data_IF_397953935068
#
_entry.id   IF_397953935068
#
_cell.length_a   1.000
_cell.length_b   1.000
_cell.length_c   1.000
_cell.angle_alpha   90.00
_cell.angle_beta   90.00
_cell.angle_gamma   90.00
#
_symmetry.space_group_name_H-M   'P 1'
#
loop_
_entity.id
_entity.type
_entity.pdbx_description
1 polymer ?
#
# COMPACT_ATOMS: atom_id res chain seq x y z
N UNK A 1 15.57 -33.62 -19.94
CA UNK A 1 16.76 -33.12 -19.58
C UNK A 1 17.89 -33.91 -20.58
N UNK A 2 18.86 -32.93 -21.08
CA UNK A 2 18.98 -31.66 -20.91
C UNK A 2 19.83 -31.79 -22.67
N UNK A 3 19.58 -30.15 -23.32
CA UNK A 3 19.85 -28.70 -23.83
C UNK A 3 20.82 -29.70 -25.26
N UNK A 4 21.00 -29.21 -25.76
CA UNK A 4 21.21 -29.55 -27.68
C UNK A 4 21.78 -28.04 -27.72
N UNK A 5 22.98 -27.81 -27.84
CA UNK A 5 23.71 -26.70 -28.26
C UNK A 5 22.81 -26.02 -29.80
N UNK A 6 22.52 -24.70 -29.84
CA UNK A 6 23.13 -23.94 -31.22
C UNK A 6 23.47 -22.98 -30.95
N UNK A 7 25.11 -22.67 -30.96
CA UNK A 7 26.00 -21.45 -31.69
C UNK A 7 25.36 -21.13 -32.45
N UNK A 8 24.93 -19.51 -32.78
CA UNK A 8 24.63 -18.88 -34.21
C UNK A 8 24.94 -17.59 -33.14
N UNK A 9 25.77 -16.57 -33.16
CA UNK A 9 27.13 -16.74 -33.86
C UNK A 9 26.66 -16.34 -35.54
N UNK A 10 26.10 -14.80 -35.78
CA UNK A 10 26.32 -14.09 -36.89
C UNK A 10 26.09 -12.60 -36.25
N UNK A 11 27.24 -12.12 -36.37
CA UNK A 11 27.96 -11.16 -36.34
C UNK A 11 26.66 -9.97 -36.71
N UNK A 12 26.16 -8.37 -36.17
CA UNK A 12 25.93 -7.59 -36.57
C UNK A 12 26.64 -6.87 -36.74
N UNK A 13 27.44 -6.90 -37.94
CA UNK A 13 28.55 -5.65 -38.27
C UNK A 13 27.41 -4.54 -39.27
N UNK A 14 27.04 -3.09 -38.61
CA UNK A 14 26.99 -2.34 -39.37
C UNK A 14 26.88 -0.87 -38.64
N UNK A 15 27.91 -0.34 -37.98
CA UNK A 15 29.02 0.57 -38.97
C UNK A 15 28.00 1.93 -39.11
N UNK A 16 28.93 2.55 -38.30
CA UNK A 16 28.83 4.26 -38.36
C UNK A 16 28.44 5.08 -39.08
N UNK A 17 28.58 6.30 -38.24
CA UNK A 17 28.56 7.26 -39.36
C UNK A 17 27.08 8.41 -39.06
N UNK A 18 26.26 9.22 -38.09
CA UNK A 18 26.35 10.52 -38.41
C UNK A 18 26.58 11.24 -37.34
N UNK A 19 27.30 12.22 -37.62
CA UNK A 19 27.53 13.39 -36.60
C UNK A 19 26.75 14.14 -36.61
N UNK A 20 26.77 14.90 -35.67
CA UNK A 20 26.09 16.41 -35.33
C UNK A 20 25.75 16.69 -33.72
N UNK A 21 26.55 17.07 -32.90
CA UNK A 21 27.13 18.16 -32.38
C UNK A 21 26.54 19.26 -31.34
N UNK A 22 27.16 19.17 -30.25
CA UNK A 22 26.03 19.11 -28.97
C UNK A 22 27.78 19.44 -28.00
N UNK A 23 27.56 20.08 -27.26
CA UNK A 23 28.69 20.78 -26.47
C UNK A 23 28.50 20.45 -24.46
N UNK A 24 29.42 19.88 -24.24
CA UNK A 24 29.93 20.43 -23.08
C UNK A 24 29.06 20.26 -21.50
N UNK A 25 29.42 19.57 -20.41
CA UNK A 25 29.49 19.69 -19.35
C UNK A 25 29.63 18.33 -18.58
N UNK A 26 30.48 18.44 -17.44
CA UNK A 26 30.39 18.15 -16.36
C UNK A 26 29.99 18.69 -15.15
N UNK A 27 29.09 18.34 -14.44
CA UNK A 27 28.43 19.20 -13.58
C UNK A 27 29.03 17.91 -12.66
N UNK A 28 29.73 17.78 -11.31
CA UNK A 28 29.80 17.68 -10.57
C UNK A 28 28.88 18.27 -9.51
N UNK A 29 27.65 17.31 -8.99
CA UNK A 29 26.65 18.23 -7.92
C UNK A 29 27.28 17.02 -6.73
N UNK A 30 28.37 17.65 -5.73
CA UNK A 30 28.61 17.95 -4.69
C UNK A 30 27.15 17.34 -4.13
N UNK A 31 27.34 16.32 -2.81
CA UNK A 31 27.11 16.24 -0.85
C UNK A 31 26.28 17.96 -1.07
N UNK A 32 24.98 17.80 -0.53
CA UNK A 32 24.08 18.28 0.55
C UNK A 32 23.40 17.32 1.27
N UNK A 33 24.06 17.21 2.45
CA UNK A 33 23.40 16.76 3.49
C UNK A 33 22.65 17.92 4.12
N UNK A 34 21.30 17.96 3.79
CA UNK A 34 19.87 18.05 4.69
C UNK A 34 19.26 16.98 5.34
N UNK A 35 19.55 17.25 6.85
CA UNK A 35 18.74 16.78 7.76
C UNK A 35 17.15 17.62 8.08
N UNK A 36 16.49 17.09 8.25
CA UNK A 36 14.82 18.05 9.06
C UNK A 36 13.79 16.90 9.65
N UNK A 37 13.87 16.69 10.15
CA UNK A 37 12.84 16.53 11.37
C UNK A 37 10.79 16.56 10.97
N UNK A 38 10.15 15.92 11.52
CA UNK A 38 8.84 16.04 12.05
C UNK A 38 8.17 16.86 11.20
N UNK A 39 7.05 15.81 10.86
CA UNK A 39 5.46 15.62 11.00
C UNK A 39 4.88 17.07 11.48
N UNK A 40 3.91 17.43 10.38
CA UNK A 40 2.92 18.38 10.18
C UNK A 40 1.51 17.97 9.39
N UNK A 41 0.45 17.48 9.72
CA UNK A 41 -0.56 16.95 9.03
C UNK A 41 -1.43 17.90 9.38
N UNK A 42 -1.58 18.47 8.10
CA UNK A 42 -3.26 19.00 7.51
C UNK A 42 -3.05 19.61 6.14
N UNK A 43 -4.09 18.97 5.17
CA UNK A 43 -5.33 19.46 4.42
C UNK A 43 -4.79 20.40 3.45
N UNK A 44 -5.45 19.35 2.33
CA UNK A 44 -6.34 19.80 1.52
C UNK A 44 -6.00 19.92 -0.37
N UNK A 45 -7.21 19.34 -0.90
CA UNK A 45 -7.98 19.20 -2.27
C UNK A 45 -6.96 18.07 -3.12
N UNK A 46 -6.92 16.79 -2.65
CA UNK A 46 -7.14 15.83 -3.89
C UNK A 46 -8.25 14.45 -3.45
N UNK A 47 -9.26 14.31 -3.75
CA UNK A 47 -9.83 13.32 -3.93
C UNK A 47 -9.08 11.75 -4.39
N UNK A 48 -8.57 11.04 -3.07
CA UNK A 48 -8.10 9.83 -3.31
C UNK A 48 -9.40 9.38 -2.85
N UNK A 49 -9.62 8.02 -3.40
CA UNK A 49 -10.72 7.03 -3.03
C UNK A 49 -10.44 6.23 -1.48
N UNK A 50 -9.95 6.78 -0.64
CA UNK A 50 -9.62 5.68 0.53
C UNK A 50 -11.34 5.47 1.33
N UNK A 51 -12.16 4.79 1.08
CA UNK A 51 -13.75 4.02 1.35
C UNK A 51 -13.62 4.40 2.89
N UNK A 52 -14.78 4.83 3.36
CA UNK A 52 -15.41 5.39 4.34
C UNK A 52 -14.99 3.95 5.19
N UNK A 53 -15.00 2.32 5.63
CA UNK A 53 -14.64 1.56 5.82
C UNK A 53 -13.18 1.36 6.50
N UNK A 54 -12.13 1.71 5.60
CA UNK A 54 -11.05 1.43 6.32
C UNK A 54 -10.43 2.54 7.01
N UNK A 55 -10.01 2.05 8.36
CA UNK A 55 -9.51 2.65 9.73
C UNK A 55 -8.05 2.64 9.73
N UNK A 56 -7.64 4.17 9.94
CA UNK A 56 -6.33 4.27 10.22
C UNK A 56 -6.17 5.07 11.77
N UNK A 57 -4.82 4.82 11.90
CA UNK A 57 -4.60 5.25 13.46
C UNK A 57 -5.06 4.32 14.36
N UNK A 58 -5.46 4.93 15.99
CA UNK A 58 -6.12 4.32 16.98
C UNK A 58 -7.73 4.35 16.47
N UNK A 59 -8.06 2.60 16.35
CA UNK A 59 -9.28 2.17 15.95
C UNK A 59 -10.07 2.20 17.24
N UNK A 60 -11.56 2.73 17.43
CA UNK A 60 -12.75 2.29 18.74
C UNK A 60 -13.28 1.68 18.08
N UNK A 61 -13.05 0.73 18.66
CA UNK A 61 -14.14 -0.39 17.64
C UNK A 61 -15.60 -0.30 18.87
N UNK A 62 -15.73 0.86 19.82
CA UNK A 62 -16.85 0.82 20.42
C UNK A 62 -17.44 1.79 19.75
N UNK A 63 -16.92 2.59 18.64
CA UNK A 63 -17.51 3.14 18.09
C UNK A 63 -18.19 3.01 16.96
N UNK A 64 -17.91 1.88 16.51
CA UNK A 64 -17.87 1.08 15.18
C UNK A 64 -19.19 -0.10 14.91
N UNK A 65 -19.29 -0.30 16.60
CA UNK A 65 -20.34 -1.39 17.01
C UNK A 65 -21.88 -0.68 17.53
N UNK A 66 -22.17 0.15 15.95
CA UNK A 66 -23.53 0.92 15.97
C UNK A 66 -24.55 -0.07 16.41
N UNK A 67 -24.39 -1.43 16.87
CA UNK A 67 -26.00 -2.08 16.98
C UNK A 67 -25.89 -2.48 18.29
N UNK A 68 -24.53 -2.26 19.01
CA UNK A 68 -24.20 -3.24 20.12
C UNK A 68 -24.64 -4.60 20.63
N UNK A 69 -24.23 -5.76 19.59
CA UNK A 69 -24.37 -6.56 19.38
C UNK A 69 -23.02 -7.33 19.49
N UNK A 70 -21.92 -6.90 20.13
CA UNK A 70 -20.62 -7.22 19.97
C UNK A 70 -19.73 -8.09 18.91
N UNK A 71 -20.42 -7.72 17.70
CA UNK A 71 -19.60 -8.23 16.01
C UNK A 71 -19.84 -7.32 15.39
N UNK A 72 -18.58 -7.33 14.23
CA UNK A 72 -17.90 -6.34 13.59
C UNK A 72 -17.92 -7.48 11.90
N UNK A 73 -18.00 -6.64 11.02
CA UNK A 73 -18.00 -7.22 9.78
C UNK A 73 -16.06 -7.06 8.87
N UNK A 74 -15.52 -7.65 9.13
CA UNK A 74 -14.58 -7.39 8.79
C UNK A 74 -13.80 -8.14 7.64
N UNK A 75 -12.84 -7.60 6.60
CA UNK A 75 -12.41 -8.01 5.51
C UNK A 75 -11.14 -8.74 6.13
N UNK A 76 -11.28 -10.23 5.23
CA UNK A 76 -10.40 -11.64 5.91
C UNK A 76 -9.19 -11.35 5.31
N UNK A 77 -9.11 -10.41 4.24
CA UNK A 77 -7.48 -9.49 3.31
C UNK A 77 -7.13 -8.35 3.90
N UNK A 78 -7.80 -8.00 4.55
CA UNK A 78 -7.40 -6.42 5.18
C UNK A 78 -7.81 -6.12 6.36
N UNK A 79 -7.13 -6.59 7.36
CA UNK A 79 -8.06 -6.16 8.77
C UNK A 79 -7.71 -4.72 9.48
N UNK A 80 -7.89 -3.58 9.13
CA UNK A 80 -8.32 -2.55 8.95
C UNK A 80 -9.89 -1.66 8.41
N UNK A 81 -10.21 -2.99 7.58
CA UNK A 81 -11.24 -2.84 6.81
C UNK A 81 -12.67 -3.39 7.55
N UNK A 82 -13.83 -2.07 8.59
CA UNK A 82 -14.53 -2.81 9.67
C UNK A 82 -15.39 -2.11 9.64
N UNK A 83 -16.33 -2.50 9.80
CA UNK A 83 -17.84 -2.32 9.75
C UNK A 83 -19.27 -3.03 10.78
N UNK A 84 -19.78 -2.11 10.78
CA UNK A 84 -21.10 -2.31 11.44
C UNK A 84 -22.23 -3.43 11.31
N UNK A 85 -21.83 -3.30 9.29
CA UNK A 85 -22.83 -4.18 8.44
C UNK A 85 -21.80 -4.78 7.60
N UNK A 86 -22.70 -5.46 7.40
CA UNK A 86 -22.23 -6.81 6.11
C UNK A 86 -22.43 -6.11 4.74
N UNK A 87 -21.24 -6.48 4.12
CA UNK A 87 -21.07 -5.53 2.72
C UNK A 87 -19.56 -6.32 1.80
N UNK A 88 -19.43 -5.73 0.84
CA UNK A 88 -18.56 -6.11 0.36
C UNK A 88 -17.01 -5.03 0.80
N UNK A 89 -15.88 -5.70 0.80
CA UNK A 89 -14.80 -4.44 0.82
C UNK A 89 -14.28 -3.68 -0.09
N UNK A 90 -14.08 -2.32 0.19
CA UNK A 90 -14.12 -1.82 -0.85
C UNK A 90 -12.34 -1.37 -1.77
N UNK A 91 -11.66 -2.03 -1.09
CA UNK A 91 -10.19 -2.35 -1.74
C UNK A 91 -10.20 -3.57 -2.59
N UNK A 92 -11.05 -4.91 -1.86
CA UNK A 92 -11.06 -6.12 -2.62
C UNK A 92 -11.84 -6.90 -3.02
N UNK A 93 -13.14 -5.91 -2.94
CA UNK A 93 -14.49 -6.40 -3.65
C UNK A 93 -14.93 -7.72 -2.95
N UNK A 94 -14.17 -8.13 -1.98
CA UNK A 94 -14.31 -9.78 -1.06
C UNK A 94 -15.26 -9.07 -0.20
N UNK A 95 -16.48 -10.06 0.29
CA UNK A 95 -17.61 -9.94 0.94
C UNK A 95 -16.76 -10.06 2.57
N UNK A 96 -17.34 -9.22 3.19
CA UNK A 96 -17.05 -9.02 4.73
C UNK A 96 -17.08 -10.55 5.57
N UNK A 97 -16.51 -10.48 6.53
CA UNK A 97 -16.89 -11.72 7.41
C UNK A 97 -17.28 -11.27 8.70
N UNK A 98 -18.57 -12.17 9.37
CA UNK A 98 -18.45 -11.38 10.84
C UNK A 98 -17.64 -12.26 11.66
N UNK A 99 -16.98 -11.12 12.44
CA UNK A 99 -16.58 -11.92 13.62
C UNK A 99 -16.75 -11.27 15.08
N UNK A 100 -16.55 -11.60 16.02
CA UNK A 100 -16.67 -11.09 17.74
C UNK A 100 -15.44 -9.64 18.06
N UNK A 101 -16.12 -9.24 18.42
CA UNK A 101 -14.99 -7.78 19.04
C UNK A 101 -13.86 -8.64 19.47
N UNK A 102 -14.00 -9.29 20.27
CA UNK A 102 -12.80 -10.32 21.09
C UNK A 102 -11.76 -10.82 19.81
N UNK A 103 -12.51 -11.56 18.99
CA UNK A 103 -12.25 -12.12 17.45
C UNK A 103 -11.50 -10.86 16.67
N UNK A 104 -11.95 -9.46 16.39
CA UNK A 104 -11.37 -8.65 15.55
C UNK A 104 -10.35 -8.24 16.11
N UNK A 105 -10.57 -7.94 17.75
CA UNK A 105 -9.29 -7.51 18.94
C UNK A 105 -8.16 -8.32 18.94
N UNK A 106 -8.08 -9.16 18.30
CA UNK A 106 -6.72 -10.29 18.60
C UNK A 106 -6.11 -10.25 16.63
N UNK A 107 -7.15 -10.04 15.81
CA UNK A 107 -6.83 -9.40 14.85
C UNK A 107 -6.28 -8.48 14.46
N UNK A 108 -6.72 -7.56 15.00
CA UNK A 108 -5.80 -6.38 14.97
C UNK A 108 -4.30 -6.09 15.47
N UNK A 109 -4.22 -6.95 16.71
CA UNK A 109 -3.31 -7.64 17.72
C UNK A 109 -1.70 -8.19 16.73
N UNK A 110 -3.00 -9.17 16.39
CA UNK A 110 -1.66 -10.18 15.50
C UNK A 110 -1.35 -8.96 14.04
N UNK A 111 -2.01 -8.36 13.37
CA UNK A 111 -1.48 -7.76 12.38
C UNK A 111 -0.97 -6.47 12.68
N UNK A 112 -0.77 -6.23 13.73
CA UNK A 112 -0.37 -4.57 14.61
C UNK A 112 -0.50 -3.68 14.27
N UNK A 113 -1.63 -3.41 14.39
CA UNK A 113 -2.92 -2.34 14.29
C UNK A 113 -3.03 -1.79 15.70
N UNK A 114 -3.02 -0.38 15.99
CA UNK A 114 -3.65 0.08 17.70
C UNK A 114 -5.26 0.23 17.99
N UNK A 115 -5.57 -0.04 18.81
CA UNK A 115 -6.95 0.14 18.80
C UNK A 115 -6.98 0.54 20.31
N UNK A 116 -8.23 1.12 20.37
CA UNK A 116 -8.57 1.49 22.10
C UNK A 116 -9.14 0.11 22.45
N UNK A 117 -8.58 0.45 23.97
CA UNK A 117 -8.50 -0.95 24.96
C UNK A 117 -10.13 -0.77 25.66
#
# INVERSE_FOLDING_TARGET
>A
MKNIAKIISVTFLAIVLSSCGGENKTEEHKSENMQMNNHEHQMGAAEDSKSELTREGLIDLASIDENADDKLYECPMDWNVLSDHNGDCPTCGMKLKEYTIVEVKQNLEKYGYEFKK
#
